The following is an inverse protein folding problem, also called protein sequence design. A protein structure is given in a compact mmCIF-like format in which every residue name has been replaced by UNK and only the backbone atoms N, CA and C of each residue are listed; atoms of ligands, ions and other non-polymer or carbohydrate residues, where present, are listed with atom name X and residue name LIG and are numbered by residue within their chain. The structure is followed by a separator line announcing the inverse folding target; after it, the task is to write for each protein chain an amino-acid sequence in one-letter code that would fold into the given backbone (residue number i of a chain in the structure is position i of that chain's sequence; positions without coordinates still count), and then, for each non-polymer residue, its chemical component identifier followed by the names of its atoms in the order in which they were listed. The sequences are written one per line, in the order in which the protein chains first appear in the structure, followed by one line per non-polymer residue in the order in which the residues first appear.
data_IF_428171371037
#
_entry.id   IF_428171371037
#
_cell.length_a   1.000
_cell.length_b   1.000
_cell.length_c   1.000
_cell.angle_alpha   90.00
_cell.angle_beta   90.00
_cell.angle_gamma   90.00
#
_symmetry.space_group_name_H-M   'P 1'
#
loop_
_entity.id
_entity.type
_entity.pdbx_description
1 polymer ?
#
# COMPACT_ATOMS: atom_id res chain seq x y z
N UNK A 1 8.30 -7.66 -10.39
CA UNK A 1 7.32 -7.98 -9.64
C UNK A 1 7.50 -9.58 -8.99
N UNK A 2 7.92 -9.79 -8.17
CA UNK A 2 8.18 -11.47 -7.55
C UNK A 2 7.38 -11.53 -6.40
N UNK A 3 7.05 -12.80 -6.58
CA UNK A 3 5.88 -13.46 -5.56
C UNK A 3 6.71 -14.48 -4.99
N UNK A 4 7.44 -14.25 -3.44
CA UNK A 4 7.36 -15.18 -2.48
C UNK A 4 6.45 -16.13 -2.06
N UNK A 5 6.60 -17.84 -2.57
CA UNK A 5 6.23 -18.56 -1.89
C UNK A 5 6.27 -20.14 -0.99
N UNK A 6 6.18 -20.36 0.08
CA UNK A 6 6.42 -21.21 1.07
C UNK A 6 6.52 -20.51 2.98
N UNK A 7 7.15 -20.24 3.36
CA UNK A 7 7.33 -20.25 4.71
C UNK A 7 7.02 -18.92 4.99
N UNK A 8 7.05 -17.60 3.67
CA UNK A 8 6.56 -16.46 3.69
C UNK A 8 4.96 -16.30 3.74
N UNK A 9 4.14 -17.33 3.06
CA UNK A 9 3.02 -16.98 3.03
C UNK A 9 2.34 -17.23 4.50
N UNK A 10 3.09 -18.33 5.34
CA UNK A 10 2.28 -18.16 6.52
C UNK A 10 2.81 -17.06 7.88
N UNK A 11 4.32 -16.59 7.34
CA UNK A 11 4.63 -15.20 8.40
C UNK A 11 3.49 -14.08 7.57
N UNK A 12 3.09 -14.25 6.71
CA UNK A 12 2.60 -12.78 5.61
C UNK A 12 0.79 -12.87 6.39
N UNK A 13 0.40 -14.04 6.33
CA UNK A 13 -1.11 -14.68 7.09
C UNK A 13 -1.15 -13.90 8.65
N UNK A 14 -0.31 -14.28 8.86
CA UNK A 14 0.17 -13.85 10.39
C UNK A 14 -0.19 -12.37 10.80
N UNK A 15 0.77 -11.29 9.64
CA UNK A 15 1.25 -10.07 10.03
C UNK A 15 -0.39 -9.61 9.46
N UNK A 16 -1.10 -10.03 8.22
CA UNK A 16 -2.59 -9.52 8.04
C UNK A 16 -3.64 -9.91 9.25
N UNK A 17 -3.46 -11.04 9.68
CA UNK A 17 -4.31 -11.15 10.54
C UNK A 17 -4.23 -10.35 12.00
N UNK A 18 -3.08 -9.98 12.38
CA UNK A 18 -2.53 -9.04 13.57
C UNK A 18 -3.05 -7.77 12.85
N UNK A 19 -2.84 -7.22 12.43
CA UNK A 19 -3.24 -5.81 11.40
C UNK A 19 -4.58 -6.18 11.47
N UNK A 20 -5.49 -6.98 11.11
CA UNK A 20 -6.66 -6.95 10.92
C UNK A 20 -7.62 -6.75 12.07
N UNK A 21 -7.48 -7.76 13.25
CA UNK A 21 -7.18 -7.75 14.53
C UNK A 21 -7.25 -6.05 15.22
N UNK A 22 -5.74 -5.69 15.19
CA UNK A 22 -5.39 -4.55 15.43
C UNK A 22 -6.84 -2.96 15.18
N UNK A 23 -7.34 -3.06 13.84
CA UNK A 23 -7.38 -2.41 13.13
C UNK A 23 -9.37 -2.45 13.90
N UNK A 24 -9.97 -3.58 13.70
CA UNK A 24 -11.35 -3.91 14.31
C UNK A 24 -11.37 -3.46 15.93
N UNK A 25 -10.37 -3.85 16.72
CA UNK A 25 -10.69 -3.43 18.16
C UNK A 25 -10.57 -1.34 17.88
N UNK A 26 -9.75 -0.60 16.98
CA UNK A 26 -9.74 0.39 16.91
C UNK A 26 -10.90 1.12 16.51
N UNK A 27 -11.60 0.31 15.71
CA UNK A 27 -12.86 0.85 15.07
C UNK A 27 -14.05 0.88 16.14
N UNK A 28 -14.14 -0.29 17.24
CA UNK A 28 -14.77 -0.42 18.18
C UNK A 28 -14.63 0.56 18.96
N UNK A 29 -13.35 1.18 19.51
CA UNK A 29 -13.26 2.41 20.53
C UNK A 29 -13.26 3.70 19.62
N UNK A 30 -14.22 4.07 19.21
CA UNK A 30 -14.34 6.17 19.47
C UNK A 30 -13.45 6.88 19.61
N UNK A 31 -12.87 6.69 20.59
CA UNK A 31 -11.72 7.85 21.57
C UNK A 31 -10.60 7.04 20.52
N UNK A 32 -10.23 6.05 20.32
CA UNK A 32 -9.40 5.57 20.03
C UNK A 32 -9.17 5.97 18.27
N UNK A 33 -10.12 5.29 17.96
CA UNK A 33 -10.48 5.60 16.22
C UNK A 33 -9.99 7.43 16.07
N UNK A 34 -10.51 7.85 16.78
CA UNK A 34 -10.60 9.77 16.55
C UNK A 34 -9.14 10.01 16.62
N UNK A 35 -7.88 9.49 17.77
CA UNK A 35 -6.97 9.49 18.46
C UNK A 35 -5.89 9.66 17.24
N UNK A 36 -6.04 8.22 16.33
CA UNK A 36 -5.58 7.40 15.15
C UNK A 36 -5.91 8.14 13.95
N UNK A 37 -6.80 8.80 14.04
CA UNK A 37 -7.30 8.88 12.59
C UNK A 37 -6.46 9.64 11.90
N UNK A 38 -5.92 9.63 10.60
CA UNK A 38 -4.83 10.37 9.62
C UNK A 38 -5.33 10.98 8.65
N UNK A 39 -6.35 11.09 8.40
CA UNK A 39 -7.26 11.22 6.93
C UNK A 39 -6.88 12.25 6.33
N UNK A 40 -6.81 13.49 7.64
CA UNK A 40 -6.94 14.73 7.25
C UNK A 40 -5.08 15.47 6.59
N UNK A 41 -4.33 14.50 6.83
CA UNK A 41 -2.52 14.28 6.47
C UNK A 41 -2.78 13.68 4.96
N UNK A 42 -3.63 12.69 4.43
CA UNK A 42 -3.81 12.36 3.35
C UNK A 42 -4.33 12.83 2.26
N UNK A 43 -4.43 12.39 1.72
CA UNK A 43 -4.85 13.36 -0.22
C UNK A 43 -6.30 12.77 -0.51
N UNK A 44 -6.42 11.12 0.39
CA UNK A 44 -7.50 10.54 -0.24
C UNK A 44 -9.05 11.12 0.27
N UNK A 45 -10.02 10.78 -0.46
CA UNK A 45 -11.26 10.99 -0.35
C UNK A 45 -12.18 9.99 0.39
N UNK A 46 -11.40 9.52 1.48
CA UNK A 46 -11.56 8.27 2.58
C UNK A 46 -12.23 8.72 3.74
N UNK A 47 -13.08 8.17 4.57
CA UNK A 47 -13.42 8.24 6.00
C UNK A 47 -12.70 7.92 6.85
N UNK A 48 -12.07 6.76 6.62
CA UNK A 48 -11.20 6.19 7.99
C UNK A 48 -9.81 5.91 7.40
N UNK A 49 -9.08 6.43 8.13
CA UNK A 49 -7.27 6.54 7.55
C UNK A 49 -6.82 6.45 8.99
N UNK A 50 -6.00 5.10 9.61
CA UNK A 50 -5.47 5.10 10.38
C UNK A 50 -4.24 4.86 10.69
N UNK A 51 -3.58 5.85 11.76
CA UNK A 51 -1.95 5.67 11.74
C UNK A 51 -1.72 4.39 12.61
N UNK A 52 -0.65 3.84 12.26
CA UNK A 52 -0.11 2.57 12.81
C UNK A 52 0.83 2.94 14.26
N UNK A 53 0.44 2.53 15.57
CA UNK A 53 0.97 2.63 16.65
C UNK A 53 2.25 1.86 16.32
N UNK A 54 3.76 2.66 16.97
CA UNK A 54 4.71 1.63 16.99
C UNK A 54 5.11 0.27 17.37
N UNK A 55 3.89 0.19 18.58
CA UNK A 55 4.17 -0.72 19.66
C UNK A 55 3.78 -1.95 18.38
N UNK A 56 2.26 -1.73 17.57
CA UNK A 56 1.69 -2.81 16.61
C UNK A 56 2.82 -3.20 15.83
N UNK A 57 3.07 -2.43 15.34
CA UNK A 57 4.07 -2.55 14.02
C UNK A 57 5.43 -3.42 14.19
N UNK A 58 5.79 -3.68 15.57
CA UNK A 58 6.52 -3.99 16.46
C UNK A 58 5.93 -6.08 16.37
N UNK A 59 4.98 -5.71 17.31
CA UNK A 59 4.47 -7.32 17.66
C UNK A 59 3.53 -7.58 16.38
N UNK A 60 2.86 -7.00 15.16
CA UNK A 60 2.65 -8.13 14.28
C UNK A 60 4.10 -8.35 13.37
N UNK A 61 5.15 -7.63 13.53
CA UNK A 61 6.64 -8.05 13.03
C UNK A 61 6.11 -7.25 11.51
N UNK A 62 5.41 -6.53 11.37
CA UNK A 62 5.52 -5.45 9.84
C UNK A 62 6.68 -4.57 10.16
N UNK A 63 7.07 -4.35 11.03
CA UNK A 63 8.03 -3.43 10.41
C UNK A 63 9.57 -4.55 9.96
N UNK A 64 9.43 -5.04 10.18
CA UNK A 64 10.43 -6.42 10.54
C UNK A 64 10.66 -7.17 8.79
N UNK A 65 9.17 -7.44 8.46
CA UNK A 65 8.73 -7.54 7.02
C UNK A 65 9.48 -6.44 5.73
N UNK A 66 8.68 -5.30 6.18
CA UNK A 66 9.45 -4.05 5.13
C UNK A 66 10.71 -4.01 5.09
N UNK A 67 11.27 -4.47 6.31
CA UNK A 67 13.20 -4.28 6.33
C UNK A 67 13.76 -4.97 5.31
N UNK A 68 13.07 -6.59 5.52
CA UNK A 68 13.95 -7.56 4.64
C UNK A 68 13.11 -7.71 3.56
N UNK A 69 12.01 -6.82 3.50
CA UNK A 69 11.50 -7.23 1.41
C UNK A 69 12.38 -5.38 0.91
N UNK A 70 12.61 -4.91 0.84
CA UNK A 70 12.88 -3.97 0.89
C UNK A 70 14.83 -4.18 0.79
N UNK A 71 15.23 -4.98 1.37
CA UNK A 71 16.82 -5.07 1.65
C UNK A 71 16.69 -5.97 0.44
N UNK A 72 15.97 -7.56 0.53
CA UNK A 72 15.82 -8.02 -1.11
C UNK A 72 15.64 -7.42 -2.05
N UNK A 73 14.90 -6.74 -2.14
CA UNK A 73 14.44 -5.73 -3.52
C UNK A 73 15.72 -5.13 -3.76
N UNK A 74 16.40 -4.54 -3.14
CA UNK A 74 17.30 -3.97 -3.36
C UNK A 74 18.66 -4.68 -3.62
N UNK A 75 18.85 -5.38 -3.16
CA UNK A 75 19.76 -6.56 -3.79
C UNK A 75 19.43 -7.09 -4.89
N UNK A 76 17.83 -7.54 -5.18
CA UNK A 76 17.95 -8.07 -6.57
C UNK A 76 18.46 -6.95 -7.53
N UNK A 77 18.14 -5.92 -7.41
CA UNK A 77 17.78 -4.80 -8.50
C UNK A 77 19.14 -4.21 -8.95
N UNK A 78 19.95 -3.53 -7.54
CA UNK A 78 20.83 -2.89 -7.79
C UNK A 78 21.91 -4.04 -7.29
N UNK A 79 21.91 -5.04 -6.77
CA UNK A 79 23.03 -5.67 -6.19
C UNK A 79 23.60 -5.23 -5.46
N UNK A 80 23.29 -4.07 -4.10
CA UNK A 80 23.47 -3.30 -3.29
C UNK A 80 22.83 -3.85 -2.44
N UNK A 81 23.89 -3.77 -0.67
CA UNK A 81 23.11 -3.85 0.36
C UNK A 81 22.59 -2.77 1.12
N UNK A 82 21.19 -2.95 1.67
CA UNK A 82 21.59 -1.61 2.03
C UNK A 82 22.05 -1.78 3.81
N UNK A 83 22.03 -0.67 4.60
CA UNK A 83 22.55 -0.59 5.59
C UNK A 83 21.85 -0.01 6.72
N UNK A 84 20.70 0.62 5.88
CA UNK A 84 20.00 1.60 6.73
C UNK A 84 18.37 1.20 6.32
N UNK A 85 17.11 0.69 6.83
CA UNK A 85 16.03 1.01 6.67
C UNK A 85 15.56 1.68 7.66
N UNK A 86 14.42 2.87 7.36
CA UNK A 86 13.98 4.04 8.67
C UNK A 86 12.35 3.73 8.12
N UNK A 87 11.57 3.17 8.54
CA UNK A 87 10.06 3.48 8.52
C UNK A 87 9.80 4.75 9.41
N UNK A 88 9.24 5.77 8.29
CA UNK A 88 8.83 7.21 8.74
C UNK A 88 7.16 7.05 9.01
N UNK A 89 6.35 6.11 8.28
CA UNK A 89 5.36 5.69 8.62
C UNK A 89 4.53 4.87 8.17
N UNK A 90 3.49 4.26 9.00
CA UNK A 90 2.51 3.47 8.20
C UNK A 90 1.11 3.69 8.78
N UNK A 91 0.15 3.24 7.74
CA UNK A 91 -1.07 3.43 8.17
C UNK A 91 -1.67 2.68 7.05
N UNK A 92 -2.79 2.34 7.67
CA UNK A 92 -4.35 1.68 7.02
C UNK A 92 -5.42 2.55 6.72
N UNK A 93 -6.00 2.29 5.89
CA UNK A 93 -7.05 2.48 4.74
C UNK A 93 -8.20 1.46 4.57
N UNK A 94 -8.79 2.23 5.36
CA UNK A 94 -10.64 1.20 4.91
C UNK A 94 -11.51 2.22 4.32
N UNK A 95 -11.40 1.41 2.68
CA UNK A 95 -11.85 2.10 1.69
C UNK A 95 -13.58 1.48 1.57
N UNK A 96 -14.51 2.18 1.27
CA UNK A 96 -15.73 2.30 1.70
C UNK A 96 -16.29 2.09 -0.02
N UNK A 97 -17.41 2.40 -0.04
CA UNK A 97 -18.59 2.33 -1.54
C UNK A 97 -17.96 3.80 -2.22
N UNK A 98 -17.57 4.07 -3.49
CA UNK A 98 -16.90 5.55 -3.94
C UNK A 98 -16.15 6.52 -3.37
N UNK A 99 -15.23 6.01 -2.19
CA UNK A 99 -14.32 6.57 -1.86
C UNK A 99 -12.76 5.93 -2.50
N UNK A 100 -11.88 7.15 -2.95
CA UNK A 100 -10.90 6.53 -3.60
C UNK A 100 -9.62 7.82 -2.86
N UNK A 101 -8.56 7.00 -3.34
CA UNK A 101 -7.33 8.16 -3.60
C UNK A 101 -7.00 8.49 -4.55
N UNK A 102 -6.83 9.87 -5.06
CA UNK A 102 -6.64 10.53 -6.65
C UNK A 102 -4.84 10.16 -6.63
N UNK A 103 -4.63 10.35 -7.49
CA UNK A 103 -3.41 10.41 -8.20
C UNK A 103 -2.03 11.57 -7.61
N UNK A 104 -1.23 10.64 -6.61
CA UNK A 104 -0.44 11.23 -5.85
C UNK A 104 0.87 10.44 -5.78
N UNK A 105 1.85 10.99 -4.99
CA UNK A 105 3.24 10.40 -4.66
C UNK A 105 3.28 10.39 -3.19
N UNK A 106 4.55 9.84 -2.79
CA UNK A 106 5.37 10.59 -1.09
C UNK A 106 6.57 10.83 -1.17
N UNK A 107 6.24 11.49 0.52
CA UNK A 107 7.86 11.69 0.78
C UNK A 107 8.54 10.10 1.10
N UNK A 108 9.89 10.53 1.04
CA UNK A 108 11.12 8.83 1.85
C UNK A 108 11.66 8.62 0.69
N UNK A 109 11.89 7.28 0.69
CA UNK A 109 13.01 6.84 -0.49
C UNK A 109 12.14 5.87 -0.90
N UNK A 110 11.23 4.76 -0.54
CA UNK A 110 10.43 3.35 -0.80
C UNK A 110 9.33 4.05 0.17
N UNK A 111 8.00 3.77 -1.19
CA UNK A 111 6.83 3.78 -0.40
C UNK A 111 6.14 1.82 -0.82
N UNK A 112 5.24 2.08 -0.23
CA UNK A 112 4.36 0.47 -0.91
C UNK A 112 2.69 0.80 -0.10
N UNK A 113 2.06 -0.28 -1.19
CA UNK A 113 0.72 -0.62 -0.86
C UNK A 113 0.65 -2.44 -0.27
N UNK A 114 -0.37 -2.92 0.22
CA UNK A 114 -0.80 -4.03 0.43
C UNK A 114 -2.45 -4.02 0.79
N UNK A 115 -2.60 -5.43 0.81
CA UNK A 115 -4.23 -5.59 0.87
C UNK A 115 -3.94 -6.73 2.49
N UNK A 116 -4.81 -6.22 3.49
CA UNK A 116 -5.41 -6.72 4.60
C UNK A 116 -6.79 -7.04 4.04
N UNK A 117 -7.46 -6.86 3.54
CA UNK A 117 -9.23 -7.45 3.36
C UNK A 117 -9.64 -6.58 1.84
N UNK A 118 -10.13 -7.77 1.54
CA UNK A 118 -10.82 -7.04 0.21
C UNK A 118 -12.11 -8.46 -0.02
N UNK A 119 -13.66 -7.13 -0.25
CA UNK A 119 -14.29 -7.85 -0.88
C UNK A 119 -14.62 -9.24 -1.80
N UNK A 120 -15.57 -10.30 -1.70
CA UNK A 120 -15.85 -11.15 -2.86
C UNK A 120 -16.15 -10.64 -3.80
N UNK A 121 -16.47 -9.50 -4.22
CA UNK A 121 -16.76 -8.65 -5.24
C UNK A 121 -16.34 -7.15 -4.62
N UNK A 122 -15.68 -6.65 -5.67
CA UNK A 122 -15.57 -4.82 -6.07
C UNK A 122 -16.91 -4.26 -6.06
N UNK A 123 -17.98 -4.75 -6.31
CA UNK A 123 -18.96 -4.46 -6.91
C UNK A 123 -19.35 -3.84 -8.74
N UNK A 124 -19.54 -2.66 -8.82
CA UNK A 124 -19.97 -1.76 -10.21
C UNK A 124 -18.85 -0.57 -10.69
N UNK A 125 -17.97 -1.01 -11.41
CA UNK A 125 -17.33 0.70 -11.42
C UNK A 125 -18.03 1.52 -11.91
N UNK A 126 -17.09 3.01 -11.24
CA UNK A 126 -17.79 3.88 -11.30
C UNK A 126 -18.16 5.00 -12.38
N UNK A 127 -16.98 4.28 -13.60
CA UNK A 127 -17.51 4.42 -15.05
C UNK A 127 -17.80 3.82 -15.93
N UNK A 128 -19.69 3.34 -15.64
CA UNK A 128 -19.81 2.56 -16.07
C UNK A 128 -19.95 2.63 -18.03
N UNK A 129 -18.75 2.00 -18.54
CA UNK A 129 -18.92 2.44 -20.13
C UNK A 129 -18.99 1.21 -20.69
N UNK A 130 -19.29 0.52 -21.53
CA UNK A 130 -19.05 -0.94 -22.31
C UNK A 130 -17.98 -0.79 -22.55
N UNK A 131 -17.72 -1.73 -22.41
CA UNK A 131 -16.37 -2.69 -23.09
C UNK A 131 -14.92 -1.96 -22.28
N UNK A 132 -14.64 -1.18 -21.16
CA UNK A 132 -13.88 -0.99 -20.73
C UNK A 132 -13.47 -2.33 -19.28
N UNK A 133 -11.98 -2.13 -19.03
CA UNK A 133 -11.40 -3.16 -18.01
C UNK A 133 -11.72 -2.46 -16.78
N UNK A 134 -12.61 -3.85 -16.03
CA UNK A 134 -13.39 -2.84 -14.75
C UNK A 134 -12.16 -2.99 -13.41
N UNK A 135 -12.47 -1.64 -13.06
CA UNK A 135 -10.56 -0.86 -12.07
C UNK A 135 -11.70 -0.74 -10.88
N UNK A 136 -12.72 -0.98 -10.50
CA UNK A 136 -12.98 -0.63 -8.82
C UNK A 136 -12.60 -1.60 -7.82
N UNK A 137 -11.73 -0.58 -7.00
CA UNK A 137 -10.85 -0.83 -5.77
C UNK A 137 -9.08 -1.12 -6.59
N UNK A 138 -9.37 -0.95 -7.71
CA UNK A 138 -8.08 -1.35 -8.09
C UNK A 138 -6.79 0.02 -7.41
N UNK A 139 -6.03 -0.48 -7.45
CA UNK A 139 -4.38 0.28 -7.12
C UNK A 139 -3.80 0.33 -8.78
N UNK A 140 -3.62 1.82 -9.42
CA UNK A 140 -3.02 1.83 -10.40
C UNK A 140 -1.48 2.64 -10.25
N UNK A 141 -0.49 2.11 -10.94
CA UNK A 141 0.86 2.59 -10.73
C UNK A 141 0.84 3.45 -12.18
N UNK A 142 1.63 4.70 -11.98
CA UNK A 142 1.88 5.27 -13.24
C UNK A 142 3.14 5.64 -13.28
N UNK A 143 3.49 5.20 -14.81
CA UNK A 143 4.82 5.84 -14.77
C UNK A 143 5.20 5.94 -16.28
N UNK A 144 5.76 7.07 -16.59
CA UNK A 144 6.20 7.59 -18.50
C UNK A 144 4.89 8.01 -19.17
N UNK A 145 4.69 8.06 -20.44
CA UNK A 145 4.25 8.22 -21.42
C UNK A 145 3.18 7.13 -22.08
N UNK A 146 2.32 7.22 -22.40
CA UNK A 146 2.05 6.05 -23.28
C UNK A 146 2.52 5.95 -24.73
N UNK A 147 3.18 5.23 -25.05
CA UNK A 147 4.01 5.40 -26.49
C UNK A 147 3.59 3.51 -27.46
N UNK A 148 3.47 3.90 -29.10
CA UNK A 148 3.85 2.54 -29.32
C UNK A 148 4.42 1.27 -28.19
N UNK A 149 3.56 0.30 -28.07
CA UNK A 149 4.20 -0.81 -27.77
C UNK A 149 4.57 -0.38 -25.81
N UNK A 150 4.87 0.59 -25.53
CA UNK A 150 4.76 1.32 -23.97
C UNK A 150 3.87 1.08 -23.39
N UNK A 151 3.44 0.24 -22.53
CA UNK A 151 2.56 0.93 -21.24
C UNK A 151 2.84 1.64 -19.85
N UNK A 152 1.97 2.55 -19.98
CA UNK A 152 2.35 3.74 -18.94
C UNK A 152 1.22 3.58 -17.39
N UNK A 153 0.84 2.87 -17.53
CA UNK A 153 0.17 2.01 -16.50
C UNK A 153 0.36 0.77 -15.77
N UNK A 154 0.21 0.37 -14.71
CA UNK A 154 -0.11 -1.06 -14.44
C UNK A 154 -1.03 -1.29 -13.33
N UNK A 155 -2.37 -1.87 -13.53
CA UNK A 155 -3.30 -2.14 -12.66
C UNK A 155 -3.17 -3.20 -11.82
N UNK A 156 -3.55 -3.11 -10.62
CA UNK A 156 -3.30 -4.34 -9.74
C UNK A 156 -5.06 -4.45 -8.93
N UNK A 157 -4.98 -5.55 -8.79
CA UNK A 157 -6.46 -5.83 -8.70
C UNK A 157 -6.20 -6.51 -7.35
N UNK A 158 -6.50 -6.00 -6.29
CA UNK A 158 -6.45 -5.96 -4.81
C UNK A 158 -6.48 -7.56 -4.20
N UNK A 159 -5.43 -8.30 -3.48
CA UNK A 159 -5.55 -9.53 -3.10
C UNK A 159 -5.10 -9.58 -1.94
N UNK A 160 -5.86 -10.32 -1.19
CA UNK A 160 -5.20 -10.19 0.48
C UNK A 160 -4.19 -10.74 0.92
N UNK A 161 -3.22 -10.52 1.23
CA UNK A 161 -1.66 -11.24 1.30
C UNK A 161 -0.69 -10.32 0.57
N UNK A 162 -1.13 -9.77 -0.77
CA UNK A 162 -0.12 -9.15 -1.86
C UNK A 162 -0.17 -7.99 -1.14
N UNK A 163 1.63 -7.81 -1.37
CA UNK A 163 2.12 -6.08 -1.03
C UNK A 163 2.90 -6.08 -2.49
N UNK A 164 3.31 -4.61 -2.51
CA UNK A 164 3.89 -3.82 -3.52
C UNK A 164 4.66 -2.80 -2.95
N UNK A 165 5.71 -2.40 -3.72
CA UNK A 165 7.11 -2.08 -2.62
C UNK A 165 7.40 -0.87 -4.27
N UNK A 166 7.52 0.32 -4.26
CA UNK A 166 7.62 0.81 -4.82
C UNK A 166 8.73 2.45 -4.96
N UNK A 167 9.26 3.12 -6.16
CA UNK A 167 10.11 5.08 -5.29
C UNK A 167 8.85 5.56 -5.21
N UNK A 168 9.14 5.93 -3.79
CA UNK A 168 8.08 7.56 -3.43
C UNK A 168 7.80 8.30 -4.50
N UNK A 169 8.26 8.24 -5.71
CA UNK A 169 8.09 9.27 -6.48
C UNK A 169 6.96 8.89 -7.50
N UNK A 170 7.16 6.77 -7.71
CA UNK A 170 5.93 6.54 -8.26
C UNK A 170 4.45 6.84 -8.08
N UNK A 171 3.92 7.69 -9.50
CA UNK A 171 2.81 8.07 -8.89
C UNK A 171 1.70 7.21 -9.22
N UNK A 172 0.63 6.98 -8.53
CA UNK A 172 -0.64 6.02 -8.13
C UNK A 172 -2.09 6.46 -7.25
N UNK A 173 -2.80 5.79 -8.11
CA UNK A 173 -4.34 6.29 -7.33
C UNK A 173 -4.94 4.43 -7.03
N UNK A 174 -5.83 4.72 -6.08
CA UNK A 174 -7.32 4.34 -6.06
C UNK A 174 -8.30 4.27 -6.61
N UNK A 175 -8.90 3.59 -7.40
CA UNK A 175 -10.21 3.72 -8.21
C UNK A 175 -11.70 3.06 -6.86
N UNK A 176 -12.40 4.49 -7.25
CA UNK A 176 -13.21 3.79 -6.67
C UNK A 176 -14.14 2.78 -6.95
N UNK A 177 -15.40 1.99 -6.06
CA UNK A 177 -16.51 0.86 -6.32
C UNK A 177 -17.55 1.57 -6.18
N UNK A 178 -18.39 0.77 -6.82
CA UNK A 178 -19.96 0.82 -6.38
C UNK A 178 -20.72 0.12 -5.88
N UNK A 179 -22.19 -0.21 -5.23
CA UNK A 179 -22.76 -1.33 -4.87
C UNK A 179 -22.02 -2.77 -4.47
N UNK A 180 -21.18 -2.08 -3.48
CA UNK A 180 -20.45 -2.78 -2.37
C UNK A 180 -20.26 -2.09 -0.94
N UNK A 181 -21.21 -2.36 0.04
CA UNK A 181 -21.28 -1.67 1.49
C UNK A 181 -19.64 -2.37 2.22
N UNK A 182 -18.95 -3.46 1.10
CA UNK A 182 -18.25 -4.12 1.97
C UNK A 182 -16.86 -3.77 2.27
N UNK A 183 -15.88 -3.29 3.25
CA UNK A 183 -14.80 -2.69 3.52
C UNK A 183 -13.88 -3.82 2.55
N UNK A 184 -12.92 -2.66 1.92
CA UNK A 184 -11.89 -2.45 1.19
C UNK A 184 -10.88 -2.22 2.34
N UNK A 185 -9.43 -3.13 2.92
CA UNK A 185 -8.60 -2.74 3.64
C UNK A 185 -7.35 -3.20 3.07
N UNK A 186 -6.53 -1.82 2.93
CA UNK A 186 -5.29 -1.53 2.35
C UNK A 186 -4.32 -1.14 3.45
N UNK A 187 -3.11 -1.29 3.39
CA UNK A 187 -2.04 -0.71 4.30
C UNK A 187 -1.00 0.04 3.71
N UNK A 188 -0.45 0.86 4.05
CA UNK A 188 0.97 1.63 3.31
C UNK A 188 2.07 1.96 4.18
N UNK A 189 2.86 2.53 3.75
CA UNK A 189 4.14 2.87 4.58
C UNK A 189 4.87 4.21 3.93
N UNK A 190 5.38 4.47 4.12
CA UNK A 190 6.92 5.45 3.61
C UNK A 190 8.54 4.83 4.91
N UNK A 191 9.37 4.86 3.85
CA UNK A 191 10.96 4.53 4.78
C UNK A 191 12.19 4.98 3.99
N UNK A 192 12.71 5.67 4.58
CA UNK A 192 14.07 6.03 3.94
C UNK A 192 15.35 4.51 3.89
N UNK A 193 15.87 4.64 3.42
CA UNK A 193 17.36 3.58 3.33
C UNK A 193 18.29 5.05 3.06
N UNK A 194 19.74 4.12 2.68
CA UNK A 194 20.59 4.75 2.75
C UNK A 194 20.70 5.63 1.47
N UNK A 195 21.08 7.08 1.84
CA UNK A 195 21.08 7.80 0.46
C UNK A 195 21.52 7.43 -0.66
N UNK A 196 22.90 6.89 -0.11
CA UNK A 196 24.26 6.54 -1.29
C UNK A 196 23.23 5.61 -2.14
N UNK A 197 22.41 5.49 -2.55
CA UNK A 197 21.59 3.83 -2.81
C UNK A 197 20.47 4.67 -3.66
N UNK A 198 19.73 5.21 -2.99
CA UNK A 198 18.59 6.12 -3.54
C UNK A 198 19.27 7.38 -4.35
N UNK A 199 20.21 8.29 -3.89
CA UNK A 199 20.63 9.22 -4.97
C UNK A 199 22.08 8.88 -6.00
N UNK A 200 21.61 7.74 -6.30
CA UNK A 200 21.93 7.41 -7.85
C UNK A 200 22.97 8.18 -8.62
N UNK A 201 22.72 9.70 -8.90
CA UNK A 201 23.13 10.83 -9.36
C UNK A 201 23.57 11.59 -8.37
N UNK A 202 23.30 11.66 -6.97
CA UNK A 202 23.84 13.05 -6.62
C UNK A 202 25.81 12.69 -5.86
N UNK A 203 26.21 11.90 -6.75
CA UNK A 203 27.41 12.26 -6.99
C UNK A 203 28.35 12.08 -8.25
N UNK A 204 28.12 13.07 -8.34
CA UNK A 204 29.08 14.41 -9.77
C UNK A 204 29.69 14.99 -8.69
#
# INVERSE_FOLDING_TARGET
LRRSRGLGDVYKRQIVNSLNSYIDNIVENKSKSKELNHGEKLVGDVTQEFKLEEQIMKESGWGNFLANCVSTWIDLELKKKISKFQLVNSWIVRQFENEYNPTHWHGGHISGAGFLKVPETLGKHVQEKQNREYRGGNLQLIHGSRMFLCHSTMNIVPKVGDFYFFPNYLMHTVFPFKNNKDERRSISFNAYIDNDIYNVYGKA
#
